data_IF_866331670453
#
_entry.id   IF_866331670453
#
_cell.length_a   1.000
_cell.length_b   1.000
_cell.length_c   1.000
_cell.angle_alpha   90.00
_cell.angle_beta   90.00
_cell.angle_gamma   90.00
#
_symmetry.space_group_name_H-M   'P 1'
#
loop_
_entity.id
_entity.type
_entity.pdbx_description
1 polymer ?
#
# COMPACT_ATOMS: atom_id res chain seq x y z
N UNK A 1 20.92 13.49 -7.14
CA UNK A 1 19.69 13.42 -6.92
C UNK A 1 18.86 13.54 -8.16
N UNK A 2 18.42 12.27 -8.95
CA UNK A 2 17.53 12.87 -9.94
C UNK A 2 16.33 13.26 -10.37
N UNK A 3 15.77 14.50 -9.86
CA UNK A 3 14.58 14.81 -10.50
C UNK A 3 13.71 14.68 -11.93
N UNK A 4 13.43 13.83 -12.42
CA UNK A 4 12.64 14.12 -13.13
C UNK A 4 11.04 14.79 -12.99
N UNK A 5 10.74 15.87 -13.70
CA UNK A 5 10.08 17.02 -13.34
C UNK A 5 8.98 17.41 -12.17
N UNK A 6 9.78 18.30 -11.32
CA UNK A 6 8.98 19.99 -11.50
C UNK A 6 7.57 19.41 -10.91
N UNK A 7 7.20 18.26 -9.70
CA UNK A 7 6.85 19.19 -8.27
C UNK A 7 6.78 17.99 -7.11
N UNK A 8 7.57 18.11 -6.32
CA UNK A 8 7.67 16.91 -5.45
C UNK A 8 6.77 17.78 -3.92
N UNK A 9 6.38 16.61 -3.35
CA UNK A 9 5.71 16.62 -2.13
C UNK A 9 6.56 16.64 -1.39
N UNK A 10 6.47 17.63 -0.21
CA UNK A 10 7.69 17.93 0.76
C UNK A 10 7.35 17.49 2.42
N UNK A 11 7.75 16.86 3.11
CA UNK A 11 7.64 16.71 4.14
C UNK A 11 8.06 17.95 5.10
N UNK A 12 7.36 18.49 5.88
CA UNK A 12 7.97 19.55 6.60
C UNK A 12 8.37 19.37 7.63
N UNK A 13 8.56 17.93 8.47
CA UNK A 13 8.94 17.97 9.40
C UNK A 13 10.45 17.12 8.76
N UNK A 14 10.46 16.29 8.35
CA UNK A 14 11.40 15.46 7.58
C UNK A 14 11.22 15.74 6.25
N UNK A 15 13.10 15.69 5.80
CA UNK A 15 13.63 16.16 4.38
C UNK A 15 13.00 14.43 3.41
N UNK A 16 11.97 13.89 3.71
CA UNK A 16 11.38 13.00 2.69
C UNK A 16 10.46 13.44 1.55
N UNK A 17 10.89 13.56 0.34
CA UNK A 17 10.39 13.74 -1.10
C UNK A 17 9.25 12.72 -1.55
N UNK A 18 7.87 13.00 -1.48
CA UNK A 18 6.70 12.12 -1.92
C UNK A 18 6.78 12.52 -3.80
N UNK A 19 6.25 11.97 -4.06
CA UNK A 19 5.52 11.94 -5.74
C UNK A 19 4.21 12.33 -6.05
N UNK A 20 3.64 12.10 -4.77
CA UNK A 20 1.87 12.61 -4.89
C UNK A 20 1.92 13.27 -3.27
N UNK A 21 0.92 13.98 -3.63
CA UNK A 21 0.00 15.14 -2.47
C UNK A 21 -0.56 13.56 -1.30
N UNK A 22 -1.04 13.12 -1.99
CA UNK A 22 -1.78 11.92 -0.74
C UNK A 22 -0.75 11.37 -0.27
N UNK A 23 0.15 10.51 -1.10
CA UNK A 23 1.64 10.31 -0.28
C UNK A 23 2.10 10.78 0.92
N UNK A 24 2.45 11.98 0.64
CA UNK A 24 2.72 13.22 1.94
C UNK A 24 2.06 13.00 3.12
N UNK A 25 0.09 12.93 2.46
CA UNK A 25 -0.10 13.10 3.93
C UNK A 25 -0.71 12.27 4.80
N UNK A 26 -0.34 11.04 3.62
CA UNK A 26 -0.93 9.56 4.12
C UNK A 26 0.75 9.17 5.41
N UNK A 27 2.37 9.95 4.75
CA UNK A 27 2.46 9.62 5.62
C UNK A 27 2.84 10.75 6.69
N UNK A 28 2.42 11.80 6.83
CA UNK A 28 1.88 12.47 7.89
C UNK A 28 0.93 12.04 8.75
N UNK A 29 -0.27 11.51 8.43
CA UNK A 29 -1.51 10.82 9.09
C UNK A 29 -0.51 9.38 9.78
N UNK A 30 0.14 8.80 8.94
CA UNK A 30 0.55 7.51 9.96
C UNK A 30 1.54 7.82 10.88
N UNK A 31 2.73 8.51 10.72
CA UNK A 31 3.89 8.55 11.46
C UNK A 31 4.13 10.14 12.37
N UNK A 32 3.59 11.13 12.00
CA UNK A 32 3.28 12.45 12.70
C UNK A 32 2.34 12.57 13.83
N UNK A 33 0.62 12.32 13.00
CA UNK A 33 -0.18 12.38 13.82
C UNK A 33 -1.14 10.91 14.80
N UNK A 34 -0.80 9.71 13.92
CA UNK A 34 -1.49 8.99 14.11
C UNK A 34 -2.92 8.99 14.19
N UNK A 35 -3.57 9.89 13.69
CA UNK A 35 -5.30 10.26 13.56
C UNK A 35 -5.94 9.48 12.80
N UNK A 36 -5.70 8.66 12.06
CA UNK A 36 -6.04 8.27 10.72
C UNK A 36 -5.29 7.14 10.21
N UNK A 37 -4.64 6.61 10.86
CA UNK A 37 -3.88 4.82 10.36
C UNK A 37 -4.38 4.01 10.69
N UNK A 38 -4.80 2.80 9.83
CA UNK A 38 -5.54 1.51 9.92
C UNK A 38 -4.29 1.01 10.64
N UNK A 39 -4.33 0.55 11.73
CA UNK A 39 -3.49 -0.47 12.37
C UNK A 39 -3.71 -2.17 12.58
N UNK A 40 -2.59 -2.83 11.82
CA UNK A 40 -2.79 -4.59 11.98
C UNK A 40 -2.55 -4.40 13.44
N UNK A 41 -4.15 -5.10 13.85
CA UNK A 41 -3.50 -5.83 15.35
C UNK A 41 -2.66 -6.56 15.99
N UNK A 42 -2.32 -7.11 14.61
CA UNK A 42 -1.71 -8.52 14.79
C UNK A 42 0.33 -8.08 14.83
N UNK A 43 0.47 -7.16 13.37
CA UNK A 43 1.93 -7.00 13.68
C UNK A 43 2.25 -5.54 14.30
N UNK A 44 1.29 -4.66 14.60
CA UNK A 44 1.07 -3.27 14.97
C UNK A 44 1.42 -2.08 13.99
N UNK A 45 1.39 -2.70 12.28
CA UNK A 45 1.65 -1.95 11.04
C UNK A 45 0.52 -1.12 10.94
N UNK A 46 0.59 0.31 10.49
CA UNK A 46 0.00 1.41 10.58
C UNK A 46 0.07 1.51 8.57
N UNK A 47 -1.51 1.21 8.15
CA UNK A 47 -1.58 2.06 6.30
C UNK A 47 -2.43 2.80 6.92
N UNK A 48 -2.53 3.65 5.42
CA UNK A 48 -3.36 4.95 5.24
C UNK A 48 -4.78 5.04 5.12
N UNK A 49 -4.70 3.69 4.59
CA UNK A 49 -6.01 3.19 4.09
C UNK A 49 -6.45 1.83 4.30
N UNK A 50 -7.58 1.49 4.80
CA UNK A 50 -8.69 0.48 5.08
C UNK A 50 -8.69 -0.69 4.49
N UNK A 51 -8.77 -0.58 2.97
CA UNK A 51 -8.50 -1.40 2.24
C UNK A 51 -6.70 -2.05 2.12
N UNK A 52 -5.77 -1.46 2.50
CA UNK A 52 -4.68 -1.48 2.19
C UNK A 52 -4.35 -2.64 3.62
N UNK A 53 -4.91 -2.07 4.62
CA UNK A 53 -4.91 -2.81 5.79
C UNK A 53 -5.02 -3.89 5.58
N UNK A 54 -6.83 -4.49 5.16
CA UNK A 54 -7.11 -5.59 4.62
C UNK A 54 -6.69 -6.84 4.24
N UNK A 55 -5.92 -6.04 3.18
CA UNK A 55 -5.07 -6.67 1.90
C UNK A 55 -4.00 -7.17 2.73
N UNK A 56 -3.15 -6.50 3.49
CA UNK A 56 -2.16 -7.05 4.68
C UNK A 56 -2.57 -8.05 5.52
N UNK A 57 -3.96 -7.72 5.99
CA UNK A 57 -3.64 -8.66 7.15
C UNK A 57 -4.13 -10.21 6.02
N UNK A 58 -4.88 -10.24 5.40
CA UNK A 58 -5.17 -11.35 3.92
C UNK A 58 -4.19 -12.10 3.57
N UNK A 59 -3.26 -11.12 3.00
CA UNK A 59 -1.79 -11.68 2.45
C UNK A 59 -0.78 -12.46 3.92
N UNK A 60 -0.49 -11.53 4.60
CA UNK A 60 0.41 -12.21 5.96
C UNK A 60 -0.24 -12.75 6.49
N UNK A 61 -1.37 -12.57 7.30
CA UNK A 61 -1.63 -12.65 9.03
C UNK A 61 -2.71 -13.87 7.96
N UNK A 62 -3.33 -14.15 7.18
CA UNK A 62 -4.25 -15.04 6.97
C UNK A 62 -3.91 -15.96 6.16
N UNK A 63 -4.00 -17.52 6.45
CA UNK A 63 -3.21 -18.46 5.49
C UNK A 63 -4.41 -18.60 5.01
N UNK A 64 -5.40 -17.33 3.99
CA UNK A 64 -6.40 -18.01 3.46
C UNK A 64 -5.41 -18.05 2.10
N UNK A 65 -6.54 -19.18 1.31
CA UNK A 65 -5.75 -20.02 0.22
C UNK A 65 -5.97 -19.14 -0.80
N UNK A 66 -4.88 -18.90 -1.32
CA UNK A 66 -4.48 -17.89 -2.81
C UNK A 66 -5.70 -17.45 -3.43
N UNK A 67 -6.11 -16.45 -4.20
CA UNK A 67 -6.89 -16.73 -5.21
C UNK A 67 -6.78 -17.38 -6.35
N UNK A 68 -7.07 -18.89 -6.77
CA UNK A 68 -6.53 -18.98 -7.93
C UNK A 68 -7.06 -19.12 -8.86
N UNK A 69 -6.46 -18.99 -9.73
CA UNK A 69 -6.33 -17.79 -11.06
C UNK A 69 -6.65 -19.64 -11.92
N UNK A 70 -7.66 -19.37 -12.59
CA UNK A 70 -8.53 -20.68 -13.12
C UNK A 70 -7.88 -21.21 -14.27
N UNK A 71 -6.88 -19.95 -15.14
CA UNK A 71 -6.27 -19.65 -16.39
C UNK A 71 -4.45 -20.30 -15.99
N UNK A 72 -4.18 -20.21 -15.09
CA UNK A 72 -2.71 -20.45 -14.46
C UNK A 72 -2.75 -20.60 -12.96
N UNK A 73 -1.92 -21.68 -12.77
CA UNK A 73 -2.03 -22.07 -11.39
C UNK A 73 -0.59 -20.85 -10.01
N UNK A 74 -0.91 -19.77 -10.51
CA UNK A 74 -0.35 -18.38 -9.61
C UNK A 74 -1.66 -18.28 -9.18
N UNK A 75 -0.78 -18.64 -7.86
CA UNK A 75 -1.39 -17.77 -6.58
C UNK A 75 -1.67 -16.39 -6.08
N UNK A 76 -2.81 -15.55 -6.56
CA UNK A 76 -2.21 -14.37 -6.46
C UNK A 76 -3.11 -14.23 -4.69
N UNK A 77 -2.75 -13.10 -4.11
CA UNK A 77 -3.48 -12.35 -2.73
C UNK A 77 -4.53 -11.28 -3.25
N UNK A 78 -4.20 -10.81 -4.22
CA UNK A 78 -5.65 -9.90 -4.67
C UNK A 78 -6.66 -10.46 -5.57
N UNK A 79 -7.88 -9.99 -5.32
CA UNK A 79 -8.64 -10.22 -5.97
C UNK A 79 -8.98 -9.89 -7.38
N UNK A 80 -7.84 -10.00 -8.28
CA UNK A 80 -7.90 -8.70 -9.23
C UNK A 80 -8.42 -9.89 -10.52
N UNK A 81 -9.15 -10.18 -10.98
CA UNK A 81 -9.69 -11.07 -12.54
C UNK A 81 -8.70 -10.22 -13.46
N UNK A 82 -8.21 -9.11 -13.15
CA UNK A 82 -7.49 -8.38 -14.77
C UNK A 82 -5.82 -8.82 -14.76
N UNK A 83 -5.57 -9.70 -13.84
CA UNK A 83 -3.63 -9.67 -13.75
C UNK A 83 -3.19 -10.70 -15.12
N UNK A 84 -4.06 -10.92 -16.51
CA UNK A 84 -3.62 -11.02 -17.86
C UNK A 84 -3.67 -9.53 -18.77
N UNK A 85 -3.97 -8.42 -18.32
CA UNK A 85 -3.59 -7.41 -19.28
C UNK A 85 -2.48 -6.62 -19.84
N UNK A 86 -1.35 -7.22 -18.79
CA UNK A 86 0.22 -6.98 -19.29
C UNK A 86 1.21 -7.80 -19.11
N UNK A 87 0.75 -9.09 -20.51
CA UNK A 87 2.70 -9.66 -20.75
C UNK A 87 2.54 -9.03 -22.24
N UNK A 88 3.30 -8.56 -22.93
CA UNK A 88 3.67 -8.02 -23.76
C UNK A 88 4.81 -9.61 -24.18
#
# INVERSE_FOLDING_TARGET
MYTHNGRSYKCTEWDECFASRSGQLDHIRIIHTAVNSHNCMECGKCFAENHILHQHVRSIHTHDEPYKCTKCDKCCPFPAQTAHAYTY
#
